data_IF_758689441597
#
_entry.id   IF_758689441597
#
_cell.length_a   1.000
_cell.length_b   1.000
_cell.length_c   1.000
_cell.angle_alpha   90.00
_cell.angle_beta   90.00
_cell.angle_gamma   90.00
#
_symmetry.space_group_name_H-M   'P 1'
#
loop_
_entity.id
_entity.type
_entity.pdbx_description
1 polymer ?
#
# COMPACT_ATOMS: atom_id res chain seq x y z
N UNK A 1 -4.31 19.70 -9.88
CA UNK A 1 -4.15 18.36 -10.21
C UNK A 1 -3.82 17.33 -9.48
N UNK A 2 -4.94 16.59 -9.35
CA UNK A 2 -5.03 15.81 -7.80
C UNK A 2 -4.27 14.73 -7.81
N UNK A 3 -3.47 14.14 -6.86
CA UNK A 3 -2.39 13.11 -6.55
C UNK A 3 -3.64 12.18 -6.02
N UNK A 4 -3.18 10.64 -6.77
CA UNK A 4 -4.00 9.36 -6.35
C UNK A 4 -3.15 8.15 -6.26
N UNK A 5 -3.19 8.14 -4.64
CA UNK A 5 -2.78 6.67 -3.97
C UNK A 5 -3.50 5.23 -4.34
N UNK A 6 -3.23 4.63 -4.99
CA UNK A 6 -3.94 3.35 -5.15
C UNK A 6 -2.98 2.08 -5.20
N UNK A 7 -4.39 1.45 -4.19
CA UNK A 7 -3.53 -0.10 -3.64
C UNK A 7 -4.66 -0.85 -3.30
N UNK A 8 -4.13 -2.31 -3.24
CA UNK A 8 -5.38 -2.99 -2.46
C UNK A 8 -4.95 -3.79 -1.04
N UNK A 9 -5.61 -3.84 -0.23
CA UNK A 9 -5.00 -3.99 1.12
C UNK A 9 -5.26 -5.67 0.90
N UNK A 10 -4.87 -6.39 0.74
CA UNK A 10 -4.31 -7.87 0.11
C UNK A 10 -2.74 -7.96 -0.59
N UNK A 11 -2.77 -9.03 0.38
CA UNK A 11 -0.97 -10.19 0.18
C UNK A 11 -1.30 -11.40 -1.68
N UNK A 12 -2.56 -11.05 -1.75
CA UNK A 12 -2.92 -12.32 -2.64
C UNK A 12 -2.42 -11.38 -4.17
N UNK A 13 -1.35 -12.23 -4.21
CA UNK A 13 -0.62 -11.89 -6.35
C UNK A 13 -1.70 -11.24 -7.24
N UNK A 14 -2.88 -12.25 -6.80
CA UNK A 14 -4.59 -12.49 -7.60
C UNK A 14 -5.32 -11.41 -7.30
N UNK A 15 -5.19 -10.47 -6.45
CA UNK A 15 -5.94 -9.93 -5.73
C UNK A 15 -6.77 -8.92 -7.26
N UNK A 16 -8.33 -9.19 -7.04
CA UNK A 16 -8.84 -8.65 -7.74
C UNK A 16 -9.13 -7.07 -7.39
N UNK A 17 -9.57 -7.22 -5.80
CA UNK A 17 -9.28 -5.79 -5.54
C UNK A 17 -8.27 -4.69 -6.00
N UNK A 18 -7.17 -5.43 -5.87
CA UNK A 18 -6.21 -4.61 -6.58
C UNK A 18 -6.08 -3.98 -7.97
N UNK A 19 -6.58 -5.27 -8.76
CA UNK A 19 -7.32 -5.14 -10.18
C UNK A 19 -7.61 -3.46 -10.23
N UNK A 20 -8.85 -4.03 -9.59
CA UNK A 20 -9.70 -3.11 -9.55
C UNK A 20 -9.80 -1.39 -9.15
N UNK A 21 -8.79 -1.25 -8.16
CA UNK A 21 -8.12 0.05 -7.81
C UNK A 21 -7.53 0.90 -8.67
N UNK A 22 -6.78 -0.43 -9.16
CA UNK A 22 -5.79 0.64 -10.23
C UNK A 22 -6.43 0.18 -11.72
N UNK A 23 -6.97 0.19 -11.76
CA UNK A 23 -7.81 0.47 -13.31
C UNK A 23 -8.85 1.52 -12.87
N UNK A 24 -9.81 1.59 -11.60
CA UNK A 24 -10.44 3.10 -11.21
C UNK A 24 -9.57 3.97 -11.34
N UNK A 25 -8.11 4.26 -10.36
CA UNK A 25 -7.62 5.39 -10.26
C UNK A 25 -7.17 6.03 -11.89
N UNK A 26 -6.74 4.74 -13.01
CA UNK A 26 -6.35 5.20 -14.12
C UNK A 26 -7.38 6.21 -14.76
N UNK A 27 -8.78 6.23 -14.44
CA UNK A 27 -9.65 6.33 -15.18
C UNK A 27 -10.00 8.01 -14.58
N UNK A 28 -9.41 8.62 -13.45
CA UNK A 28 -9.61 9.86 -13.30
C UNK A 28 -8.45 10.91 -13.85
N UNK A 29 -9.08 12.11 -14.81
CA UNK A 29 -8.89 12.84 -15.87
C UNK A 29 -7.94 13.57 -14.78
N UNK A 30 -6.79 13.68 -15.62
CA UNK A 30 -5.49 14.71 -15.15
C UNK A 30 -4.94 14.49 -13.91
N UNK A 31 -5.11 13.59 -12.94
CA UNK A 31 -4.77 12.74 -12.25
C UNK A 31 -3.30 12.27 -12.00
N UNK A 32 -2.06 12.24 -11.07
CA UNK A 32 -0.87 11.79 -10.92
C UNK A 32 -1.30 10.90 -10.33
N UNK A 33 -0.90 9.25 -10.48
CA UNK A 33 -1.24 7.88 -10.01
C UNK A 33 -0.31 7.63 -9.34
N UNK A 34 0.15 7.02 -8.01
CA UNK A 34 1.32 6.69 -7.55
C UNK A 34 0.31 5.31 -6.84
N UNK A 35 0.87 4.11 -7.53
CA UNK A 35 0.77 2.68 -7.46
C UNK A 35 1.73 1.91 -6.15
N UNK A 36 0.97 1.24 -5.27
CA UNK A 36 1.61 0.53 -4.87
C UNK A 36 1.04 -0.93 -4.88
N UNK A 37 2.05 -2.04 -4.81
CA UNK A 37 1.86 -3.24 -3.84
C UNK A 37 2.15 -3.69 -2.80
N UNK A 38 1.20 -4.34 -1.85
CA UNK A 38 1.31 -4.01 -0.58
C UNK A 38 2.02 -5.27 -0.33
N UNK A 39 2.85 -6.14 -1.09
CA UNK A 39 3.45 -7.02 -1.23
C UNK A 39 4.82 -6.85 -1.22
N UNK A 40 5.39 -5.04 -1.69
CA UNK A 40 6.43 -4.62 -1.56
C UNK A 40 6.48 -3.88 -0.10
N UNK A 41 5.39 -4.17 1.41
CA UNK A 41 5.77 -3.63 2.40
C UNK A 41 4.99 -4.65 3.35
N UNK A 42 5.29 -6.12 3.20
CA UNK A 42 5.19 -6.98 3.93
C UNK A 42 5.95 -6.88 5.22
N UNK A 43 4.84 -6.71 6.37
CA UNK A 43 5.37 -6.31 8.02
C UNK A 43 4.29 -7.62 8.23
N UNK A 44 4.83 -7.92 9.85
CA UNK A 44 3.82 -8.75 10.80
C UNK A 44 3.17 -8.08 10.95
N UNK A 45 1.83 -8.61 11.07
CA UNK A 45 0.24 -8.30 11.63
C UNK A 45 0.89 -7.87 12.85
N UNK A 46 0.17 -6.30 13.56
CA UNK A 46 1.02 -5.59 14.66
C UNK A 46 0.47 -6.01 16.01
N UNK A 47 1.33 -6.18 16.45
CA UNK A 47 1.32 -6.50 17.94
C UNK A 47 2.27 -5.41 18.98
N UNK A 48 1.47 -4.89 19.72
CA UNK A 48 2.43 -3.93 20.99
C UNK A 48 3.72 -4.53 20.96
N UNK A 49 3.68 -5.54 21.52
CA UNK A 49 4.94 -6.24 22.10
C UNK A 49 5.87 -6.67 20.82
N UNK A 50 5.77 -7.09 19.80
CA UNK A 50 6.46 -7.25 18.69
C UNK A 50 6.92 -5.68 18.44
N UNK A 51 6.38 -4.28 18.37
CA UNK A 51 7.09 -2.84 18.59
C UNK A 51 7.83 -2.54 19.96
N UNK A 52 7.39 -3.27 20.92
CA UNK A 52 8.74 -2.92 21.87
C UNK A 52 9.57 -3.50 21.59
N UNK A 53 9.74 -4.76 21.23
CA UNK A 53 10.89 -5.45 21.35
C UNK A 53 12.37 -4.75 19.92
N UNK A 54 11.21 -5.16 19.19
CA UNK A 54 11.62 -4.89 17.76
C UNK A 54 11.38 -3.31 16.95
N UNK A 55 11.22 -2.60 17.34
CA UNK A 55 10.70 -1.22 16.88
C UNK A 55 9.67 -1.06 16.19
N UNK A 56 9.47 -0.18 15.16
CA UNK A 56 8.38 -0.06 13.81
C UNK A 56 8.92 -0.50 12.88
N UNK A 57 8.62 -1.71 11.83
CA UNK A 57 9.50 -1.80 10.79
C UNK A 57 9.59 -1.02 9.45
N UNK A 58 11.02 -0.95 9.29
CA UNK A 58 11.56 0.11 8.26
C UNK A 58 10.36 -0.33 7.28
N UNK A 59 9.96 -0.87 6.57
CA UNK A 59 9.24 -0.82 5.57
C UNK A 59 7.96 -0.37 6.01
N UNK A 60 7.80 0.18 6.92
CA UNK A 60 6.73 1.00 7.20
C UNK A 60 6.68 2.33 7.58
N UNK A 61 7.77 2.98 7.73
CA UNK A 61 8.32 4.13 7.07
C UNK A 61 8.51 4.01 5.88
N UNK A 62 9.03 3.02 4.67
CA UNK A 62 9.12 3.54 3.43
C UNK A 62 7.76 3.66 2.59
N UNK A 63 6.66 2.71 3.41
CA UNK A 63 5.57 3.13 2.61
C UNK A 63 4.46 4.71 2.71
N UNK A 64 5.38 4.94 4.28
CA UNK A 64 4.20 6.41 4.62
C UNK A 64 4.98 8.12 3.43
N UNK A 65 5.79 7.32 2.67
CA UNK A 65 6.83 8.33 1.95
C UNK A 65 6.27 8.58 0.29
N UNK A 66 5.21 7.18 -0.01
CA UNK A 66 4.26 7.81 -0.91
C UNK A 66 2.89 8.37 -1.07
#
# INVERSE_FOLDING_TARGET
MSKVLAFGASSSKKSINKKFAIYVANCIPSAEINVIDLNDYEMPIYSIDKEEENGIPELAYRFKEH
#
